data_IF_402109020299
#
_entry.id   IF_402109020299
#
_cell.length_a   1.000
_cell.length_b   1.000
_cell.length_c   1.000
_cell.angle_alpha   90.00
_cell.angle_beta   90.00
_cell.angle_gamma   90.00
#
_symmetry.space_group_name_H-M   'P 1'
#
loop_
_entity.id
_entity.type
_entity.pdbx_description
1 polymer ?
#
# COMPACT_ATOMS: atom_id res chain seq x y z
N UNK A 1 9.51 -8.13 -5.24
CA UNK A 1 8.26 -7.49 -5.72
C UNK A 1 8.01 -6.23 -4.95
N UNK A 2 8.28 -5.37 -6.21
CA UNK A 2 8.08 -4.15 -6.04
C UNK A 2 7.82 -3.14 -7.03
N UNK A 3 7.13 -3.63 -8.42
CA UNK A 3 7.17 -3.53 -9.58
C UNK A 3 5.30 -3.28 -9.50
N UNK A 4 4.64 -1.86 -8.57
CA UNK A 4 3.34 -1.64 -8.51
C UNK A 4 3.05 -1.13 -10.22
N UNK A 5 1.42 -2.01 -10.37
CA UNK A 5 1.18 -1.97 -11.83
C UNK A 5 0.12 -1.03 -11.59
N UNK A 6 -0.02 0.45 -11.43
CA UNK A 6 -0.87 1.33 -11.78
C UNK A 6 -2.25 1.46 -12.75
N UNK A 7 -1.69 1.12 -14.00
CA UNK A 7 -2.72 0.76 -14.74
C UNK A 7 -3.65 -0.46 -14.75
N UNK A 8 -3.01 -1.43 -13.82
CA UNK A 8 -3.86 -2.76 -13.61
C UNK A 8 -4.15 -3.03 -12.24
N UNK A 9 -4.36 -2.08 -11.22
CA UNK A 9 -4.06 -2.55 -9.89
C UNK A 9 -4.78 -3.18 -9.69
N UNK A 10 -4.63 -3.97 -8.83
CA UNK A 10 -5.27 -5.08 -8.12
C UNK A 10 -6.15 -4.23 -6.61
N UNK A 11 -5.70 -3.20 -6.36
CA UNK A 11 -6.23 -2.67 -5.39
C UNK A 11 -6.40 -1.03 -6.19
N UNK A 12 -7.60 -1.11 -6.39
CA UNK A 12 -7.71 0.21 -7.02
C UNK A 12 -7.58 1.67 -6.30
N UNK A 13 -7.59 1.81 -5.07
CA UNK A 13 -7.12 3.00 -3.70
C UNK A 13 -5.70 3.02 -4.08
N UNK A 14 -4.75 2.07 -4.10
CA UNK A 14 -3.17 1.87 -3.71
C UNK A 14 -2.88 2.95 -5.64
N UNK A 15 -3.39 2.21 -6.21
CA UNK A 15 -3.27 2.39 -7.64
C UNK A 15 -3.87 3.97 -8.03
N UNK A 16 -4.52 4.42 -7.56
CA UNK A 16 -5.00 5.59 -7.37
C UNK A 16 -4.15 6.96 -6.75
N UNK A 17 -3.35 6.82 -5.65
CA UNK A 17 -1.99 7.12 -5.27
C UNK A 17 -0.99 7.55 -6.38
N UNK A 18 -0.60 5.95 -6.38
CA UNK A 18 0.23 6.29 -7.48
C UNK A 18 -0.16 6.75 -8.81
N UNK A 19 -1.18 6.83 -9.29
CA UNK A 19 -1.71 7.55 -10.63
C UNK A 19 -1.58 9.15 -10.37
N UNK A 20 -2.26 9.31 -9.21
CA UNK A 20 -2.07 10.72 -8.43
C UNK A 20 -0.81 11.54 -8.71
N UNK A 21 0.18 10.61 -8.19
CA UNK A 21 1.61 10.90 -7.37
C UNK A 21 2.13 11.18 -6.22
N UNK A 22 0.88 10.58 -5.59
CA UNK A 22 0.89 10.59 -3.89
C UNK A 22 1.52 9.15 -3.86
N UNK A 23 2.74 8.95 -4.00
CA UNK A 23 3.39 7.96 -3.23
C UNK A 23 3.98 7.80 -1.61
N UNK A 24 4.01 9.06 -1.42
CA UNK A 24 3.51 9.23 0.48
C UNK A 24 2.88 8.22 0.85
N UNK A 25 1.29 9.05 0.29
CA UNK A 25 0.10 8.17 0.74
C UNK A 25 -0.06 6.56 0.51
N UNK A 26 0.63 6.43 -0.39
CA UNK A 26 0.64 4.67 -0.70
C UNK A 26 1.61 4.20 0.29
N UNK A 27 2.98 5.09 0.65
CA UNK A 27 3.93 4.26 1.39
C UNK A 27 3.16 3.86 2.60
N UNK A 28 2.39 5.16 3.13
CA UNK A 28 1.68 5.62 4.37
C UNK A 28 0.84 4.01 5.01
N UNK A 29 0.41 4.03 3.45
CA UNK A 29 -0.86 2.93 3.22
C UNK A 29 0.03 1.28 3.97
N UNK A 30 0.92 1.26 2.93
CA UNK A 30 1.48 -0.09 3.67
C UNK A 30 2.14 -0.27 4.81
N UNK A 31 2.53 0.50 4.86
CA UNK A 31 3.08 0.45 6.64
C UNK A 31 2.10 0.42 7.72
N UNK A 32 1.19 1.17 7.49
CA UNK A 32 -0.23 0.68 8.37
C UNK A 32 -0.43 -0.43 8.20
N UNK A 33 -0.85 -1.34 7.14
CA UNK A 33 -1.83 -2.27 6.89
C UNK A 33 -0.18 -3.61 7.87
N UNK A 34 0.90 -3.33 7.07
CA UNK A 34 2.06 -3.99 7.94
C UNK A 34 1.79 -4.05 9.39
N UNK A 35 1.65 -2.97 10.23
CA UNK A 35 1.58 -3.13 11.25
C UNK A 35 0.25 -3.46 12.18
N UNK A 36 -0.63 -3.59 11.47
CA UNK A 36 -2.29 -4.36 11.74
C UNK A 36 -1.95 -6.03 11.80
N UNK A 37 -1.73 -6.19 10.05
CA UNK A 37 -1.95 -7.85 9.60
C UNK A 37 -0.37 -8.57 9.85
N UNK A 38 1.04 -8.27 10.15
CA UNK A 38 2.20 -8.02 10.08
C UNK A 38 3.31 -8.48 11.59
N UNK A 39 2.60 -7.59 12.30
CA UNK A 39 2.90 -7.64 14.16
C UNK A 39 2.74 -8.86 14.42
N UNK A 40 3.31 -9.47 15.07
CA UNK A 40 3.15 -10.58 16.36
C UNK A 40 2.23 -10.46 16.84
N UNK A 41 1.26 -11.21 17.36
CA UNK A 41 0.03 -11.18 18.41
C UNK A 41 0.98 -10.87 19.68
N UNK A 42 0.77 -9.73 20.27
CA UNK A 42 1.24 -9.72 22.10
C UNK A 42 0.25 -10.70 22.80
N UNK A 43 0.97 -11.93 23.45
CA UNK A 43 -0.03 -12.76 24.13
C UNK A 43 0.19 -12.12 25.54
#
# INVERSE_FOLDING_TARGET
MAHPEPDSPLNCDSGNLLRSGDVRGFQSMARMYTKLAAMPKKN
#
